data_IF_171974158165
#
_entry.id   IF_171974158165
#
_cell.length_a   1.000
_cell.length_b   1.000
_cell.length_c   1.000
_cell.angle_alpha   90.00
_cell.angle_beta   90.00
_cell.angle_gamma   90.00
#
_symmetry.space_group_name_H-M   'P 1'
#
loop_
_entity.id
_entity.type
_entity.pdbx_description
1 polymer ?
#
# COMPACT_ATOMS: atom_id res chain seq x y z
N UNK A 1 -48.41 2.08 2.65
CA UNK A 1 -47.61 2.78 3.91
C UNK A 1 -46.46 2.84 4.48
N UNK A 2 -47.56 1.68 5.48
CA UNK A 2 -46.09 1.04 6.90
C UNK A 2 -44.55 0.62 6.32
N UNK A 3 -44.92 -0.27 4.60
CA UNK A 3 -43.71 -0.37 3.61
C UNK A 3 -43.04 0.76 3.37
N UNK A 4 -43.40 1.65 3.02
CA UNK A 4 -42.45 2.99 2.65
C UNK A 4 -42.12 3.19 3.60
N UNK A 5 -42.61 3.63 4.94
CA UNK A 5 -41.67 4.41 6.20
C UNK A 5 -40.94 3.22 6.79
N UNK A 6 -41.14 2.12 6.74
CA UNK A 6 -39.88 1.10 7.13
C UNK A 6 -38.63 1.14 6.20
N UNK A 7 -38.87 1.54 4.78
CA UNK A 7 -37.88 1.12 4.07
C UNK A 7 -37.51 2.41 3.95
N UNK A 8 -37.74 3.65 4.27
CA UNK A 8 -37.26 5.38 4.78
C UNK A 8 -36.55 5.20 6.11
N UNK A 9 -37.03 4.49 7.05
CA UNK A 9 -36.30 4.44 7.84
C UNK A 9 -34.94 3.29 8.04
N UNK A 10 -34.88 2.27 7.14
CA UNK A 10 -34.26 1.31 6.86
C UNK A 10 -32.50 2.14 6.19
N UNK A 11 -33.53 2.66 5.20
CA UNK A 11 -31.69 3.77 4.52
C UNK A 11 -31.39 4.90 5.80
N UNK A 12 -32.67 5.37 6.04
CA UNK A 12 -31.79 6.61 7.40
C UNK A 12 -30.55 6.00 8.58
N UNK A 13 -31.52 4.21 8.81
CA UNK A 13 -30.23 4.17 9.69
C UNK A 13 -29.16 3.39 9.13
N UNK A 14 -29.12 2.43 7.89
CA UNK A 14 -28.03 1.70 7.33
C UNK A 14 -27.09 2.76 6.68
N UNK A 15 -27.46 4.27 6.12
CA UNK A 15 -26.41 4.89 5.67
C UNK A 15 -25.55 5.63 6.19
N UNK A 16 -25.63 6.00 7.40
CA UNK A 16 -24.59 6.10 8.40
C UNK A 16 -23.60 4.77 8.59
N UNK A 17 -24.46 4.39 8.80
CA UNK A 17 -24.28 2.98 9.87
C UNK A 17 -22.39 2.05 8.76
N UNK A 18 -23.27 2.34 7.55
CA UNK A 18 -22.31 1.94 6.17
C UNK A 18 -21.30 3.07 6.04
N UNK A 19 -21.47 3.95 6.45
CA UNK A 19 -20.56 5.34 6.15
C UNK A 19 -19.33 5.06 7.21
N UNK A 20 -20.10 4.39 8.53
CA UNK A 20 -18.44 4.41 9.37
C UNK A 20 -18.16 3.10 9.50
N UNK A 21 -18.83 1.77 8.82
CA UNK A 21 -17.95 0.93 8.54
C UNK A 21 -17.09 1.04 7.77
N UNK A 22 -17.59 1.89 5.88
CA UNK A 22 -16.23 2.24 5.16
C UNK A 22 -15.23 2.92 5.55
N UNK A 23 -15.45 3.52 6.61
CA UNK A 23 -14.79 4.87 6.98
C UNK A 23 -13.42 4.30 7.93
N UNK A 24 -13.75 3.09 8.62
CA UNK A 24 -13.23 2.25 9.29
C UNK A 24 -12.53 1.14 8.61
N UNK A 25 -12.90 0.50 7.51
CA UNK A 25 -12.08 -0.72 6.04
C UNK A 25 -11.03 0.27 5.62
N UNK A 26 -11.69 1.56 4.84
CA UNK A 26 -10.55 1.96 3.64
C UNK A 26 -9.87 3.47 4.66
N UNK A 27 -10.25 4.15 5.74
CA UNK A 27 -9.77 5.16 6.11
C UNK A 27 -8.16 4.83 6.75
N UNK A 28 -7.98 3.77 7.36
CA UNK A 28 -6.31 3.33 7.25
C UNK A 28 -5.68 3.20 5.87
N UNK A 29 -6.10 2.82 5.46
CA UNK A 29 -5.32 2.56 3.94
C UNK A 29 -5.41 4.11 2.73
N UNK A 30 -6.30 5.06 3.23
CA UNK A 30 -6.55 6.17 2.85
C UNK A 30 -5.03 7.32 4.01
N UNK A 31 -4.99 6.64 4.74
CA UNK A 31 -4.02 7.67 5.68
C UNK A 31 -3.07 6.97 5.21
N UNK A 32 -2.34 5.66 4.53
CA UNK A 32 -0.82 4.96 4.17
C UNK A 32 -0.68 5.44 2.71
N UNK A 33 -1.91 5.67 1.75
CA UNK A 33 -2.13 6.49 0.51
C UNK A 33 -1.37 7.59 0.46
N UNK A 34 -1.89 8.21 1.63
CA UNK A 34 -1.14 9.73 1.42
C UNK A 34 -0.09 9.83 2.46
N UNK A 35 0.06 8.95 2.95
CA UNK A 35 1.96 8.91 3.38
C UNK A 35 2.70 8.64 2.61
N UNK A 36 2.44 7.51 1.62
CA UNK A 36 3.03 7.00 0.43
C UNK A 36 3.70 7.83 -0.64
N UNK A 37 2.17 8.95 -0.72
CA UNK A 37 2.36 10.01 -1.74
C UNK A 37 2.86 11.36 -1.09
N UNK A 38 3.36 11.30 0.60
CA UNK A 38 3.72 12.36 0.69
C UNK A 38 5.40 12.05 0.55
N UNK A 39 6.17 11.28 0.34
CA UNK A 39 7.41 11.02 0.26
C UNK A 39 8.14 11.92 -0.67
N UNK A 40 9.30 12.54 -0.84
CA UNK A 40 9.86 13.59 -1.71
C UNK A 40 10.88 12.55 -2.14
N UNK A 41 11.04 11.61 -2.38
CA UNK A 41 11.76 10.68 -3.38
C UNK A 41 11.30 10.66 -4.70
N UNK A 42 11.56 10.63 -6.19
CA UNK A 42 11.45 10.15 -7.21
C UNK A 42 10.67 9.19 -7.55
N UNK A 43 10.93 7.89 -6.99
CA UNK A 43 9.90 6.73 -6.99
C UNK A 43 9.94 6.28 -5.26
N UNK A 44 9.02 5.78 -5.06
CA UNK A 44 8.80 4.94 -3.60
C UNK A 44 8.13 3.18 -4.22
N UNK A 45 9.35 2.62 -3.53
CA UNK A 45 9.08 1.47 -3.54
C UNK A 45 8.64 0.60 -2.48
N UNK A 46 7.00 -0.01 -2.32
CA UNK A 46 6.56 -0.45 -1.44
C UNK A 46 6.24 -1.83 -1.62
N UNK A 47 6.72 -2.25 -0.36
CA UNK A 47 6.61 -3.82 0.05
C UNK A 47 5.10 -4.31 0.30
N UNK A 48 4.30 -4.24 -0.99
CA UNK A 48 2.83 -4.52 -0.72
C UNK A 48 2.34 -6.12 -0.02
N UNK A 49 3.18 -7.07 0.13
CA UNK A 49 3.17 -8.32 0.31
C UNK A 49 3.15 -8.04 1.76
N UNK A 50 3.51 -7.46 2.48
CA UNK A 50 3.41 -7.38 4.08
C UNK A 50 2.30 -6.70 4.59
N UNK A 51 1.72 -6.24 3.93
CA UNK A 51 0.24 -5.65 4.29
C UNK A 51 -1.02 -5.68 3.51
N UNK A 52 -2.02 -5.51 4.62
CA UNK A 52 -3.38 -6.28 3.65
C UNK A 52 -4.15 -5.16 3.21
N UNK A 53 -4.24 -5.36 1.79
CA UNK A 53 -4.77 -4.06 0.89
C UNK A 53 -3.34 -3.20 0.56
N UNK A 54 -1.98 -3.97 0.45
CA UNK A 54 -0.64 -3.08 0.13
C UNK A 54 -0.83 -2.92 -1.30
N UNK A 55 -1.78 -3.78 -2.32
CA UNK A 55 -1.34 -3.92 -3.68
C UNK A 55 -1.66 -2.47 -3.95
N UNK A 56 -3.53 -2.05 -3.14
CA UNK A 56 -3.95 -1.06 -3.79
C UNK A 56 -2.93 0.49 -3.15
N UNK A 57 -1.50 0.43 -2.49
CA UNK A 57 -1.11 1.48 -2.00
C UNK A 57 -0.15 1.76 -3.63
N UNK A 58 0.20 0.74 -4.33
CA UNK A 58 0.84 0.71 -5.71
C UNK A 58 -0.17 1.13 -6.74
N UNK A 59 0.53 2.20 -7.18
CA UNK A 59 -0.04 3.29 -8.50
C UNK A 59 0.76 3.02 -8.97
N UNK A 60 0.89 3.06 -10.32
CA UNK A 60 1.54 3.19 -11.52
C UNK A 60 0.48 4.18 -12.76
N UNK A 61 0.05 5.19 -12.36
CA UNK A 61 -0.82 5.81 -13.13
C UNK A 61 -0.06 5.95 -14.24
N UNK A 62 -0.41 5.86 -15.84
CA UNK A 62 0.15 6.25 -16.23
C UNK A 62 0.47 7.91 -16.94
N UNK A 63 -0.91 8.41 -16.82
CA UNK A 63 -1.28 10.16 -16.97
C UNK A 63 -0.73 10.61 -15.87
N UNK A 64 -0.12 10.15 -14.48
CA UNK A 64 0.16 11.16 -13.53
C UNK A 64 1.76 11.58 -14.06
N UNK A 65 2.44 12.36 -14.45
CA UNK A 65 3.70 13.28 -14.40
C UNK A 65 4.23 13.22 -12.94
N UNK A 66 3.42 13.56 -11.67
CA UNK A 66 3.38 14.07 -10.73
C UNK A 66 4.55 12.86 -9.86
N UNK A 67 5.67 13.39 -9.08
CA UNK A 67 6.20 12.21 -8.28
C UNK A 67 5.71 12.06 -6.71
N UNK A 68 5.61 10.91 -6.00
CA UNK A 68 6.49 9.85 -6.26
C UNK A 68 5.41 9.13 -7.28
N UNK A 69 6.46 8.38 -8.22
CA UNK A 69 6.24 6.87 -8.71
C UNK A 69 6.02 5.66 -8.16
N UNK A 70 5.06 5.24 -7.24
CA UNK A 70 5.14 4.60 -6.49
C UNK A 70 4.71 2.76 -7.65
N UNK A 71 5.83 1.99 -6.90
CA UNK A 71 6.07 1.14 -7.54
C UNK A 71 6.17 -0.38 -6.15
N UNK A 72 5.34 -1.46 -6.89
CA UNK A 72 5.38 -2.73 -5.92
C UNK A 72 6.79 -3.28 -6.00
N UNK A 73 7.08 -3.47 -5.03
CA UNK A 73 8.54 -4.16 -4.59
C UNK A 73 8.83 -6.03 -5.58
N UNK A 74 7.85 -6.27 -5.38
CA UNK A 74 7.29 -7.89 -6.14
C UNK A 74 6.85 -8.07 -7.40
N UNK A 75 6.82 -6.72 -8.32
CA UNK A 75 6.88 -6.62 -9.40
C UNK A 75 7.98 -6.31 -9.89
N UNK A 76 9.22 -6.11 -9.42
CA UNK A 76 10.62 -5.65 -10.33
C UNK A 76 11.61 -6.94 -9.82
N UNK A 77 12.05 -7.07 -11.02
CA UNK A 77 13.19 -7.94 -11.03
C UNK A 77 14.95 -7.26 -10.35
N UNK A 78 15.73 -7.75 -9.69
CA UNK A 78 17.33 -7.39 -8.82
C UNK A 78 17.61 -6.69 -9.78
N UNK A 79 18.08 -6.71 -11.42
CA UNK A 79 18.66 -5.88 -12.32
C UNK A 79 17.56 -4.67 -12.68
N UNK A 80 15.92 -4.83 -12.74
CA UNK A 80 15.14 -2.94 -12.40
C UNK A 80 15.31 -2.28 -11.39
N UNK A 81 15.46 -3.39 -10.34
CA UNK A 81 15.89 -2.49 -8.82
C UNK A 81 17.18 -2.09 -8.70
N UNK A 82 18.11 -2.46 -9.36
CA UNK A 82 19.24 -1.95 -9.56
C UNK A 82 19.48 -0.64 -9.99
N UNK A 83 18.86 -0.93 -11.44
CA UNK A 83 18.61 0.17 -12.31
C UNK A 83 17.72 1.57 -11.58
N UNK A 84 16.88 0.96 -10.83
CA UNK A 84 15.93 2.47 -10.73
C UNK A 84 16.81 3.04 -9.21
N UNK A 85 17.26 2.17 -8.28
CA UNK A 85 18.18 2.84 -7.33
C UNK A 85 19.33 3.30 -7.81
N UNK A 86 20.33 3.22 -8.92
CA UNK A 86 21.02 4.19 -9.62
C UNK A 86 20.79 5.46 -10.09
N UNK A 87 19.76 5.17 -10.73
CA UNK A 87 18.71 6.68 -11.17
C UNK A 87 17.97 7.10 -10.94
N UNK A 88 17.67 6.85 -10.12
CA UNK A 88 16.13 8.01 -9.15
C UNK A 88 16.48 8.00 -7.51
N UNK A 89 15.83 8.97 -7.33
CA UNK A 89 15.99 9.11 -5.47
C UNK A 89 15.03 8.33 -5.17
N UNK A 90 15.05 7.18 -4.45
CA UNK A 90 14.29 5.85 -3.91
C UNK A 90 13.85 5.66 -2.23
N UNK A 91 12.87 5.87 -1.79
CA UNK A 91 12.44 5.69 -0.96
C UNK A 91 11.52 4.20 -0.34
N UNK A 92 12.33 3.42 0.24
CA UNK A 92 11.57 2.02 0.28
C UNK A 92 10.28 2.12 1.91
N UNK A 93 9.44 1.28 1.57
CA UNK A 93 8.38 1.70 2.44
C UNK A 93 7.46 0.26 2.67
N UNK A 94 7.83 -0.14 4.04
CA UNK A 94 7.65 -1.27 4.85
C UNK A 94 6.51 -1.15 5.18
N UNK A 95 6.08 -2.49 6.14
CA UNK A 95 4.96 -2.58 7.02
C UNK A 95 4.96 -1.95 8.33
N UNK A 96 6.31 -1.81 8.61
CA UNK A 96 7.02 -0.93 9.87
C UNK A 96 6.46 0.12 9.88
N UNK A 97 6.75 0.99 8.52
CA UNK A 97 6.67 2.33 8.50
C UNK A 97 4.98 2.78 8.32
N UNK A 98 4.15 1.73 7.56
CA UNK A 98 2.32 1.79 8.11
C UNK A 98 1.73 1.85 9.10
N UNK A 99 2.11 1.06 9.89
CA UNK A 99 1.66 0.12 10.92
C UNK A 99 0.79 1.68 11.73
N UNK A 100 1.80 2.44 11.75
CA UNK A 100 1.20 4.36 12.49
C UNK A 100 0.22 4.13 11.76
N UNK A 101 -0.56 3.99 10.88
CA UNK A 101 -1.74 4.21 10.29
C UNK A 101 -3.23 3.15 10.11
N UNK A 102 -2.93 2.23 11.40
CA UNK A 102 -3.61 0.66 11.80
C UNK A 102 -4.28 -0.01 10.23
N UNK A 103 -3.28 0.14 9.14
CA UNK A 103 -3.04 -1.01 8.31
C UNK A 103 -2.71 -2.30 9.48
N UNK A 104 -3.44 -3.53 8.47
CA UNK A 104 -3.04 -4.83 9.39
C UNK A 104 -1.92 -5.46 8.21
N UNK A 105 -1.45 -5.90 9.04
CA UNK A 105 -0.50 -7.03 8.31
C UNK A 105 -0.93 -8.53 7.31
N UNK A 106 -0.36 -8.67 6.08
CA UNK A 106 -0.86 -9.64 6.08
C UNK A 106 -0.72 -11.14 6.94
N UNK A 107 -1.56 -12.06 7.42
CA UNK A 107 -1.42 -13.46 8.28
C UNK A 107 -0.64 -14.01 7.69
N UNK A 108 0.41 -14.24 8.30
CA UNK A 108 1.43 -15.12 8.39
C UNK A 108 0.86 -16.84 7.57
N UNK A 109 0.28 -17.44 7.77
CA UNK A 109 -1.27 -18.76 6.95
C UNK A 109 -1.23 -18.00 5.91
N UNK A 110 -1.85 -16.91 5.31
CA UNK A 110 -1.63 -16.36 4.07
C UNK A 110 -0.41 -15.70 3.44
N UNK A 111 0.40 -15.53 4.20
CA UNK A 111 2.12 -15.03 3.79
C UNK A 111 2.40 -16.67 3.19
N UNK A 112 2.27 -17.99 3.70
CA UNK A 112 2.89 -19.30 3.11
C UNK A 112 1.88 -19.89 1.78
N UNK A 113 0.87 -18.64 1.41
CA UNK A 113 0.42 -18.99 -0.48
C UNK A 113 0.79 -18.10 -1.23
N UNK A 114 1.30 -16.84 -0.65
CA UNK A 114 2.26 -15.66 -1.79
C UNK A 114 3.94 -16.32 -1.60
N UNK A 115 4.35 -16.70 -2.46
CA UNK A 115 6.05 -17.52 -3.19
C UNK A 115 6.61 -16.37 -2.50
N UNK A 116 7.15 -16.10 -1.09
CA UNK A 116 7.95 -15.27 -0.70
C UNK A 116 9.13 -15.95 -0.30
N UNK A 117 9.53 -16.30 -1.76
CA UNK A 117 10.97 -16.94 -2.07
C UNK A 117 11.81 -16.10 -1.82
N UNK A 118 13.42 -16.83 -1.48
CA UNK A 118 14.76 -16.57 -1.40
C UNK A 118 14.37 -14.70 -2.31
N UNK A 119 13.55 -14.87 -3.40
CA UNK A 119 13.65 -13.59 -4.41
C UNK A 119 13.20 -12.22 -3.88
N UNK A 120 11.82 -12.58 -3.32
CA UNK A 120 11.20 -11.32 -1.99
C UNK A 120 12.31 -10.90 -0.59
N UNK A 121 13.38 -11.81 -0.17
CA UNK A 121 14.27 -11.84 0.67
C UNK A 121 15.28 -10.99 0.05
N UNK A 122 16.00 -11.26 -1.16
CA UNK A 122 16.95 -10.67 -1.78
C UNK A 122 16.53 -8.83 -2.41
N UNK A 123 15.22 -9.29 -2.88
CA UNK A 123 14.87 -7.85 -3.57
C UNK A 123 14.70 -6.78 -2.12
N UNK A 124 13.85 -7.23 -1.26
CA UNK A 124 14.15 -6.33 0.06
C UNK A 124 15.54 -6.04 0.61
N UNK A 125 16.70 -6.81 1.18
CA UNK A 125 17.64 -6.40 1.56
C UNK A 125 18.49 -5.40 0.32
N UNK A 126 18.14 -5.41 -1.12
CA UNK A 126 18.62 -4.52 -1.68
C UNK A 126 18.00 -3.10 -1.72
N UNK A 127 16.73 -3.23 -1.89
CA UNK A 127 15.95 -1.82 -2.04
C UNK A 127 15.89 -1.39 -0.22
N UNK A 128 16.52 -2.14 1.26
CA UNK A 128 16.82 -1.26 2.26
C UNK A 128 18.07 -1.39 2.20
N UNK A 129 19.21 -1.17 1.30
CA UNK A 129 20.73 -0.99 1.30
C UNK A 129 20.84 0.59 1.27
N UNK A 130 22.05 0.94 2.02
CA UNK A 130 22.28 2.29 1.75
C UNK A 130 22.92 2.62 0.17
N UNK A 131 23.10 2.08 -1.08
CA UNK A 131 22.62 2.50 -2.19
C UNK A 131 21.85 2.50 -2.67
N UNK A 132 20.17 1.93 -2.18
CA UNK A 132 19.02 2.13 -2.95
C UNK A 132 18.12 3.26 -2.17
N UNK A 133 17.99 3.34 -0.91
CA UNK A 133 17.10 4.40 0.01
C UNK A 133 17.93 4.55 1.02
N UNK A 134 17.92 5.84 1.10
CA UNK A 134 18.40 7.16 1.77
C UNK A 134 17.49 7.20 3.22
N UNK A 135 17.19 5.96 3.77
CA UNK A 135 16.69 6.09 5.04
C UNK A 135 17.57 5.56 6.12
#
# INVERSE_FOLDING_TARGET
RAFVIAAAAMVVLALPLRAVQVDRLVGPLARADRYVQSQEAEVVLVDWVTVWFGRELVRHHPLRDEAPRVLGLQFLTVDQLERICGQYSVQFVDYFDLARFEVLPIAPSLAGQVNFSGHDAELRALATSPRCSNR
#
